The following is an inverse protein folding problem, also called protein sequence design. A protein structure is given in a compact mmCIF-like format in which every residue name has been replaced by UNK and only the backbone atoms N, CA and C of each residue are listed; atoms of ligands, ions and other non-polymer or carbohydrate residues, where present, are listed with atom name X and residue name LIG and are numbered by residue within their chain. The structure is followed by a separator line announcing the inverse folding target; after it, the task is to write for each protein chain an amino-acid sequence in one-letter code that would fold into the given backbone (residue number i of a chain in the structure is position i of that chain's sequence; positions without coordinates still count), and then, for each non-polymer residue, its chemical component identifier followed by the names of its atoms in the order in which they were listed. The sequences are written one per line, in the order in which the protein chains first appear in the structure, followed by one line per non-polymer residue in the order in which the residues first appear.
data_IF_207948552509
#
_entry.id   IF_207948552509
#
_cell.length_a   1.000
_cell.length_b   1.000
_cell.length_c   1.000
_cell.angle_alpha   90.00
_cell.angle_beta   90.00
_cell.angle_gamma   90.00
#
_symmetry.space_group_name_H-M   'P 1'
#
loop_
_entity.id
_entity.type
_entity.pdbx_description
1 polymer ?
#
# COMPACT_ATOMS: atom_id res chain seq x y z
N UNK A 1 3.41 1.72 44.96
CA UNK A 1 2.60 -0.09 44.64
C UNK A 1 1.48 -0.04 45.38
N UNK A 2 0.38 0.32 43.93
CA UNK A 2 -1.20 0.28 44.20
C UNK A 2 -1.25 -0.64 43.11
N UNK A 3 -2.39 -1.66 43.00
CA UNK A 3 -2.63 -2.69 41.72
C UNK A 3 -3.23 -2.30 41.11
N UNK A 4 -2.92 -2.24 39.87
CA UNK A 4 -3.69 -2.16 38.48
C UNK A 4 -4.39 -3.25 37.97
N UNK A 5 -5.17 -3.60 38.34
CA UNK A 5 -6.56 -5.13 37.85
C UNK A 5 -6.53 -5.17 36.70
N UNK A 6 -5.79 -5.97 35.89
CA UNK A 6 -6.18 -6.08 34.72
C UNK A 6 -7.49 -6.90 34.33
N UNK A 7 -8.35 -6.72 33.89
CA UNK A 7 -9.27 -7.34 32.89
C UNK A 7 -9.23 -7.91 31.33
N UNK A 8 -9.42 -9.30 31.43
CA UNK A 8 -9.34 -9.96 30.35
C UNK A 8 -10.43 -10.53 29.73
N UNK A 9 -10.82 -11.09 28.57
CA UNK A 9 -12.15 -11.46 27.90
C UNK A 9 -11.75 -12.40 26.68
N UNK A 10 -12.24 -13.47 27.08
CA UNK A 10 -11.86 -14.84 26.42
C UNK A 10 -13.03 -14.97 25.30
N UNK A 11 -13.18 -15.30 24.08
CA UNK A 11 -14.21 -15.50 22.77
C UNK A 11 -13.83 -17.16 22.74
N UNK A 12 -15.58 -17.82 23.15
CA UNK A 12 -15.82 -19.31 22.52
C UNK A 12 -16.36 -18.71 21.09
N UNK A 13 -16.30 -19.66 20.16
CA UNK A 13 -16.75 -19.58 18.69
C UNK A 13 -18.07 -20.58 18.96
N UNK A 14 -19.29 -20.22 19.00
CA UNK A 14 -20.41 -21.45 18.08
C UNK A 14 -21.40 -19.74 17.54
N UNK A 15 -21.64 -20.18 16.31
CA UNK A 15 -22.59 -19.13 15.66
C UNK A 15 -24.17 -18.72 16.50
N UNK A 16 -24.04 -16.91 16.35
CA UNK A 16 -24.76 -16.16 16.97
C UNK A 16 -24.59 -15.66 18.34
N UNK A 17 -24.48 -14.72 18.50
CA UNK A 17 -24.33 -13.75 19.88
C UNK A 17 -22.66 -14.30 20.46
N UNK A 18 -21.53 -13.60 20.68
CA UNK A 18 -20.55 -13.56 21.02
C UNK A 18 -20.64 -13.54 23.10
N UNK A 19 -21.06 -13.95 23.76
CA UNK A 19 -20.95 -13.46 25.29
C UNK A 19 -19.60 -13.77 25.90
N UNK A 20 -18.92 -12.56 26.61
CA UNK A 20 -17.87 -12.45 26.99
C UNK A 20 -18.00 -13.01 28.58
N UNK A 21 -17.33 -13.58 29.12
CA UNK A 21 -17.60 -14.42 30.45
C UNK A 21 -15.84 -14.64 31.22
N UNK A 22 -15.78 -13.82 32.01
CA UNK A 22 -14.67 -13.82 32.85
C UNK A 22 -14.30 -15.21 33.79
N UNK A 23 -12.94 -15.88 33.64
CA UNK A 23 -12.90 -17.12 34.05
C UNK A 23 -12.19 -16.69 35.34
N UNK A 24 -12.34 -17.47 36.26
CA UNK A 24 -12.16 -17.43 37.39
C UNK A 24 -10.92 -18.48 38.04
N UNK A 25 -9.73 -19.16 38.07
CA UNK A 25 -9.14 -19.64 38.46
C UNK A 25 -9.78 -20.40 40.07
N UNK A 26 -9.57 -21.93 40.08
CA UNK A 26 -10.62 -22.72 41.08
C UNK A 26 -10.13 -23.16 42.20
N UNK A 27 -10.62 -22.15 43.35
CA UNK A 27 -9.94 -22.51 44.50
C UNK A 27 -11.04 -21.98 45.69
N UNK A 28 -12.38 -22.16 45.78
CA UNK A 28 -13.07 -22.91 46.48
C UNK A 28 -14.52 -23.58 46.68
N UNK A 29 -14.85 -23.88 47.83
CA UNK A 29 -16.05 -25.03 48.26
C UNK A 29 -17.37 -24.39 47.61
N UNK A 30 -18.62 -25.41 47.66
CA UNK A 30 -19.09 -25.02 46.74
C UNK A 30 -20.52 -23.92 47.80
N UNK A 31 -20.36 -22.72 47.64
CA UNK A 31 -22.02 -21.61 47.56
C UNK A 31 -22.16 -21.21 46.38
N UNK A 32 -23.67 -21.73 46.24
CA UNK A 32 -24.58 -21.49 45.39
C UNK A 32 -23.89 -19.91 44.74
N UNK A 33 -23.73 -19.14 43.27
CA UNK A 33 -23.34 -18.28 43.00
C UNK A 33 -24.52 -17.26 42.82
N UNK A 34 -24.69 -16.35 43.32
CA UNK A 34 -25.40 -15.28 43.17
C UNK A 34 -26.21 -15.22 41.66
N UNK A 35 -27.27 -15.04 41.17
CA UNK A 35 -27.60 -14.65 39.85
C UNK A 35 -26.57 -13.17 39.66
N UNK A 36 -25.84 -14.02 38.14
CA UNK A 36 -25.13 -12.92 37.24
C UNK A 36 -25.84 -11.83 37.01
N UNK A 37 -25.83 -10.81 37.49
CA UNK A 37 -26.66 -9.39 37.20
C UNK A 37 -25.68 -9.05 36.19
N UNK A 38 -26.10 -8.95 34.72
CA UNK A 38 -25.69 -8.15 33.60
C UNK A 38 -25.33 -6.99 33.57
N UNK A 39 -23.86 -6.42 33.99
CA UNK A 39 -23.46 -4.84 34.42
C UNK A 39 -23.76 -4.18 33.30
N UNK A 40 -24.87 -3.65 33.21
CA UNK A 40 -25.45 -3.16 32.05
C UNK A 40 -24.77 -1.73 31.72
N UNK A 41 -23.89 -1.80 30.72
CA UNK A 41 -22.83 -0.39 29.84
C UNK A 41 -23.87 0.96 30.52
N UNK A 42 -23.36 1.75 31.71
CA UNK A 42 -23.86 2.58 31.81
C UNK A 42 -23.72 3.91 30.79
N UNK A 43 -22.95 4.25 30.20
CA UNK A 43 -22.45 5.23 29.78
C UNK A 43 -23.30 5.39 28.55
N UNK A 44 -24.25 4.21 28.00
CA UNK A 44 -24.91 4.37 27.15
C UNK A 44 -26.73 4.95 27.68
N UNK A 45 -26.84 5.21 29.06
CA UNK A 45 -27.85 5.56 29.65
C UNK A 45 -27.75 7.54 29.70
N UNK A 46 -26.89 7.84 29.57
CA UNK A 46 -25.97 9.47 29.17
C UNK A 46 -27.64 10.16 28.57
N UNK A 47 -27.40 11.35 28.51
CA UNK A 47 -28.25 12.21 27.57
C UNK A 47 -26.97 12.19 26.41
N UNK A 48 -27.23 12.74 25.21
CA UNK A 48 -26.63 12.70 24.40
C UNK A 48 -25.49 13.46 24.36
N UNK A 49 -25.73 15.02 24.89
CA UNK A 49 -24.92 15.96 25.44
C UNK A 49 -23.47 15.51 26.23
N UNK A 50 -24.26 14.60 27.23
CA UNK A 50 -22.72 14.34 28.33
C UNK A 50 -22.17 12.68 27.91
N UNK A 51 -22.59 12.33 26.75
CA UNK A 51 -22.00 11.38 26.24
C UNK A 51 -20.90 11.86 25.04
N UNK A 52 -21.25 12.53 24.45
CA UNK A 52 -20.39 13.43 23.30
C UNK A 52 -19.21 14.25 24.15
N UNK A 53 -19.51 14.82 25.53
CA UNK A 53 -18.76 15.47 26.53
C UNK A 53 -17.75 14.28 26.94
N UNK A 54 -18.43 13.30 27.30
CA UNK A 54 -17.02 11.95 27.97
C UNK A 54 -16.67 11.76 26.25
N UNK A 55 -16.84 11.36 25.50
CA UNK A 55 -16.23 10.86 24.37
C UNK A 55 -15.01 12.16 23.62
N UNK A 56 -15.63 13.25 23.52
CA UNK A 56 -14.66 14.50 23.81
C UNK A 56 -13.42 14.66 24.92
N UNK A 57 -14.11 13.92 25.57
CA UNK A 57 -12.58 13.85 27.09
C UNK A 57 -11.71 12.80 26.21
N UNK A 58 -11.83 11.76 26.15
CA UNK A 58 -10.43 10.85 25.66
C UNK A 58 -10.28 10.94 23.91
N UNK A 59 -8.70 10.39 24.82
CA UNK A 59 -7.56 10.72 23.03
C UNK A 59 -8.23 9.25 22.21
N UNK A 60 -7.54 9.29 20.79
CA UNK A 60 -7.87 8.40 20.10
C UNK A 60 -8.31 7.10 20.34
N UNK A 61 -7.23 6.41 21.21
CA UNK A 61 -6.80 4.94 21.54
C UNK A 61 -8.20 4.39 22.77
N UNK A 62 -8.19 5.32 23.72
CA UNK A 62 -9.17 4.67 24.24
C UNK A 62 -10.77 4.76 23.81
N UNK A 63 -10.87 5.70 22.52
CA UNK A 63 -11.92 5.82 22.06
C UNK A 63 -12.55 4.92 20.57
N UNK A 64 -11.10 4.37 20.26
CA UNK A 64 -11.29 3.31 19.39
C UNK A 64 -11.89 1.70 20.16
N UNK A 65 -11.26 1.59 21.43
CA UNK A 65 -11.34 0.37 21.81
C UNK A 65 -12.43 0.39 22.56
N UNK A 66 -13.48 1.50 23.01
CA UNK A 66 -14.92 1.83 23.03
C UNK A 66 -15.28 1.22 22.25
N UNK A 67 -15.39 1.72 20.94
CA UNK A 67 -15.67 1.47 19.80
C UNK A 67 -15.89 -0.02 19.72
N UNK A 68 -15.31 -0.76 19.74
CA UNK A 68 -14.88 -2.78 19.79
C UNK A 68 -16.07 -3.05 20.66
N UNK A 69 -16.23 -2.37 21.65
CA UNK A 69 -17.37 -2.50 22.64
C UNK A 69 -18.73 -3.46 22.67
N UNK A 70 -19.68 -2.32 21.45
CA UNK A 70 -20.56 -2.85 21.27
C UNK A 70 -21.02 -1.93 20.01
N UNK A 71 -21.71 -2.53 18.78
CA UNK A 71 -22.71 -1.86 17.85
C UNK A 71 -23.03 -0.61 18.27
N UNK A 72 -23.42 -0.60 19.03
CA UNK A 72 -24.21 0.58 19.66
C UNK A 72 -23.27 1.75 19.58
N UNK A 73 -22.73 1.57 20.53
CA UNK A 73 -21.39 2.00 20.82
C UNK A 73 -20.51 2.60 19.90
N UNK A 74 -20.50 1.89 19.16
CA UNK A 74 -19.58 2.48 18.11
C UNK A 74 -20.29 3.51 17.04
N UNK A 75 -21.42 3.02 16.78
CA UNK A 75 -22.26 4.07 16.12
C UNK A 75 -22.43 5.43 16.76
N UNK A 76 -22.70 5.36 18.07
CA UNK A 76 -22.98 6.78 18.89
C UNK A 76 -21.04 7.13 18.55
N UNK A 77 -20.30 6.77 18.83
CA UNK A 77 -19.24 6.99 19.04
C UNK A 77 -19.39 7.98 17.19
N UNK A 78 -19.33 7.06 16.11
CA UNK A 78 -18.84 7.41 14.72
C UNK A 78 -19.88 8.90 14.60
N UNK A 79 -21.15 8.76 14.99
CA UNK A 79 -22.40 9.99 14.82
C UNK A 79 -21.46 11.43 15.64
N UNK A 80 -20.96 11.50 16.90
CA UNK A 80 -20.83 12.53 18.07
C UNK A 80 -19.39 12.58 17.77
N UNK A 81 -18.11 11.97 17.17
CA UNK A 81 -17.50 11.96 17.33
C UNK A 81 -16.63 12.58 15.63
N UNK A 82 -17.61 12.70 14.76
CA UNK A 82 -17.44 12.27 13.19
C UNK A 82 -16.49 13.40 12.79
N UNK A 83 -16.14 14.72 14.09
CA UNK A 83 -15.37 15.50 13.29
C UNK A 83 -13.98 15.43 13.84
N UNK A 84 -13.75 14.32 14.29
CA UNK A 84 -12.10 13.78 15.04
C UNK A 84 -11.73 13.03 13.94
N UNK A 85 -12.70 12.50 12.83
CA UNK A 85 -12.06 11.56 12.06
C UNK A 85 -12.14 12.31 10.66
N UNK A 86 -12.56 13.18 10.43
CA UNK A 86 -12.73 13.88 9.33
C UNK A 86 -11.35 14.32 8.16
N UNK A 87 -10.17 14.59 8.65
CA UNK A 87 -9.12 14.87 8.91
C UNK A 87 -8.20 13.77 8.45
N UNK A 88 -8.36 12.26 9.11
CA UNK A 88 -8.03 11.46 8.31
C UNK A 88 -7.84 11.10 7.02
N UNK A 89 -7.07 10.41 6.33
CA UNK A 89 -6.49 10.39 5.25
C UNK A 89 -6.38 8.61 4.88
N UNK A 90 -5.75 8.19 5.75
CA UNK A 90 -5.48 6.83 5.36
C UNK A 90 -5.06 6.01 6.74
N UNK A 91 -5.17 4.69 6.36
CA UNK A 91 -4.84 3.52 7.67
C UNK A 91 -3.78 2.74 7.12
N UNK A 92 -2.77 2.47 7.59
CA UNK A 92 -1.64 1.87 7.10
C UNK A 92 -1.38 0.62 8.10
N UNK A 93 -1.17 -0.99 7.65
CA UNK A 93 -1.01 -1.83 8.29
C UNK A 93 0.57 -2.28 7.81
N UNK A 94 1.66 -2.17 9.46
CA UNK A 94 2.92 -2.60 9.25
C UNK A 94 3.12 -3.78 9.88
N UNK A 95 3.71 -5.08 8.57
CA UNK A 95 4.23 -6.23 9.21
C UNK A 95 5.29 -6.29 9.74
N UNK A 96 6.37 -6.64 10.81
CA UNK A 96 7.20 -6.90 11.37
C UNK A 96 7.88 -7.73 11.31
N UNK A 97 9.16 -8.17 11.71
CA UNK A 97 9.64 -9.33 12.56
C UNK A 97 8.20 -9.62 13.82
N UNK A 98 7.83 -8.93 14.78
CA UNK A 98 6.69 -9.42 16.02
C UNK A 98 5.94 -9.80 15.59
N UNK A 99 5.85 -10.63 16.18
CA UNK A 99 4.17 -11.46 16.54
C UNK A 99 2.87 -10.12 16.63
N UNK A 100 3.58 -9.02 16.77
CA UNK A 100 2.64 -7.47 16.69
C UNK A 100 2.55 -6.84 14.97
N UNK A 101 0.81 -6.34 15.06
CA UNK A 101 0.93 -5.39 13.86
C UNK A 101 0.71 -4.15 14.16
N UNK A 102 1.69 -3.41 13.39
CA UNK A 102 1.32 -2.04 13.74
C UNK A 102 0.61 -1.27 12.94
N UNK A 103 -0.58 -0.59 13.43
CA UNK A 103 -1.50 0.05 12.59
C UNK A 103 -1.16 1.67 12.92
N UNK A 104 -1.08 2.62 12.10
CA UNK A 104 -0.98 4.02 12.13
C UNK A 104 -2.21 4.26 10.92
N UNK A 105 -3.24 5.58 12.12
CA UNK A 105 -4.17 6.61 11.48
C UNK A 105 -3.57 7.85 11.04
N UNK A 106 -3.87 8.14 10.36
CA UNK A 106 -2.79 9.32 9.57
C UNK A 106 -3.84 10.08 8.90
N UNK A 107 -3.98 11.55 9.25
CA UNK A 107 -3.93 12.85 8.30
C UNK A 107 -3.56 13.94 8.25
N UNK A 108 -3.68 14.88 7.70
CA UNK A 108 -3.07 15.86 6.84
C UNK A 108 -2.41 16.46 8.41
N UNK A 109 -2.81 17.00 9.85
CA UNK A 109 -2.31 16.78 11.26
C UNK A 109 -2.53 15.69 12.04
N UNK A 110 -2.92 14.81 11.95
CA UNK A 110 -3.36 13.56 12.67
C UNK A 110 -2.20 12.17 12.29
N UNK A 111 -1.77 11.76 13.40
CA UNK A 111 -0.64 10.38 13.49
C UNK A 111 -0.99 10.15 14.66
N UNK A 112 -1.69 8.76 14.69
CA UNK A 112 -2.24 7.93 15.89
C UNK A 112 -1.30 6.87 15.49
N UNK A 113 -0.52 6.04 15.91
CA UNK A 113 0.07 4.80 15.87
C UNK A 113 -0.40 3.89 17.08
N UNK A 114 -0.82 2.69 16.99
CA UNK A 114 -1.04 1.83 17.78
C UNK A 114 -0.62 0.29 17.36
N UNK A 115 -0.23 -0.60 18.22
CA UNK A 115 0.43 -1.79 18.10
C UNK A 115 -0.74 -2.51 18.46
N UNK A 116 -1.11 -3.31 17.20
CA UNK A 116 -1.73 -4.96 17.83
C UNK A 116 -0.91 -5.97 18.01
N UNK A 117 -0.88 -6.37 19.69
CA UNK A 117 0.30 -7.42 19.71
C UNK A 117 -1.00 -8.36 20.19
N UNK A 118 -1.51 -10.01 19.26
CA UNK A 118 -2.41 -10.88 19.32
C UNK A 118 -2.07 -11.28 20.66
N UNK A 119 -0.58 -11.61 20.86
CA UNK A 119 -0.35 -12.09 22.25
C UNK A 119 -1.18 -11.83 23.50
N UNK A 120 -1.67 -12.29 24.42
CA UNK A 120 -2.17 -12.19 25.62
C UNK A 120 -0.97 -12.98 26.40
N UNK A 121 -0.71 -12.17 27.75
CA UNK A 121 0.20 -13.04 28.37
C UNK A 121 0.62 -14.18 28.72
N UNK A 122 -0.26 -15.13 28.67
CA UNK A 122 -0.78 -16.56 28.84
C UNK A 122 -0.41 -17.48 27.82
N UNK A 123 -0.01 -16.67 26.74
CA UNK A 123 0.09 -17.40 25.08
C UNK A 123 1.26 -16.61 24.59
N UNK A 124 2.80 -16.92 24.83
CA UNK A 124 3.70 -16.10 24.16
C UNK A 124 3.91 -16.51 22.31
N UNK A 125 3.76 -17.45 22.06
CA UNK A 125 3.65 -17.42 20.88
C UNK A 125 2.02 -17.70 19.55
N UNK A 126 2.56 -16.78 19.22
CA UNK A 126 1.23 -16.62 18.01
C UNK A 126 1.12 -17.74 16.90
N UNK A 127 0.01 -18.54 16.16
CA UNK A 127 0.63 -18.87 14.87
C UNK A 127 0.16 -17.61 13.57
N UNK A 128 0.61 -17.68 12.59
CA UNK A 128 0.56 -17.33 11.90
C UNK A 128 -1.16 -17.09 11.34
N UNK A 129 -1.86 -18.31 11.17
CA UNK A 129 -3.53 -18.47 10.96
C UNK A 129 -4.18 -17.34 11.76
N UNK A 130 -3.60 -17.44 13.24
CA UNK A 130 -4.15 -16.62 14.10
C UNK A 130 -3.95 -14.65 14.05
N UNK A 131 -2.39 -14.99 13.81
CA UNK A 131 -2.25 -13.51 12.88
C UNK A 131 -3.04 -12.97 11.99
N UNK A 132 -3.31 -14.07 11.09
CA UNK A 132 -4.38 -13.81 9.60
C UNK A 132 -5.75 -13.09 9.86
N UNK A 133 -6.45 -13.91 10.85
CA UNK A 133 -7.27 -13.46 11.41
C UNK A 133 -7.91 -13.05 11.87
N UNK A 134 -6.92 -12.64 13.53
CA UNK A 134 -6.98 -11.45 14.15
C UNK A 134 -7.11 -10.06 13.17
N UNK A 135 -6.22 -9.84 11.76
CA UNK A 135 -5.34 -8.74 11.78
C UNK A 135 -6.64 -8.70 10.61
N UNK A 136 -7.25 -9.32 9.91
CA UNK A 136 -8.70 -9.95 9.38
C UNK A 136 -9.87 -8.82 9.88
N UNK A 137 -10.22 -9.94 11.00
CA UNK A 137 -11.25 -8.57 12.04
C UNK A 137 -11.31 -6.94 12.23
N UNK A 138 -10.28 -6.74 12.42
CA UNK A 138 -9.43 -5.47 12.45
C UNK A 138 -9.97 -4.75 11.57
N UNK A 139 -9.31 -4.94 10.21
CA UNK A 139 -9.17 -4.67 9.24
C UNK A 139 -10.63 -4.58 8.53
N UNK A 140 -11.72 -5.20 8.73
CA UNK A 140 -13.32 -5.84 8.66
C UNK A 140 -13.45 -4.58 9.40
N UNK A 141 -13.25 -4.33 11.03
CA UNK A 141 -14.17 -3.15 12.05
C UNK A 141 -13.30 -1.80 11.50
N UNK A 142 -12.40 -1.68 10.68
CA UNK A 142 -11.69 -0.46 10.68
C UNK A 142 -12.40 0.43 9.57
N UNK A 143 -12.69 -0.82 8.30
CA UNK A 143 -13.40 -0.68 7.36
C UNK A 143 -14.55 -0.29 7.06
N UNK A 144 -15.06 -0.72 8.34
CA UNK A 144 -17.12 -0.45 8.83
C UNK A 144 -16.80 0.80 9.36
N UNK A 145 -15.63 0.88 10.62
CA UNK A 145 -15.84 2.49 11.27
C UNK A 145 -15.56 3.37 10.34
N UNK A 146 -14.11 3.71 9.72
CA UNK A 146 -14.47 4.74 9.24
C UNK A 146 -14.13 4.72 7.15
N UNK A 147 -15.39 3.68 7.11
CA UNK A 147 -15.66 3.68 6.11
C UNK A 147 -14.94 3.52 4.39
N UNK A 148 -15.20 3.93 3.11
CA UNK A 148 -14.46 3.34 1.87
C UNK A 148 -13.94 4.60 1.76
N UNK A 149 -14.20 5.85 2.05
CA UNK A 149 -13.50 7.45 1.75
C UNK A 149 -12.00 7.43 1.97
N UNK A 150 -11.69 6.43 3.15
CA UNK A 150 -9.95 6.70 3.45
C UNK A 150 -9.43 5.73 2.70
N UNK A 151 -8.10 5.49 2.37
CA UNK A 151 -7.10 5.06 1.82
C UNK A 151 -6.73 3.67 3.01
N UNK A 152 -6.68 2.35 2.59
CA UNK A 152 -6.19 1.83 3.26
C UNK A 152 -4.67 0.91 2.77
N UNK A 153 -3.82 1.03 3.42
CA UNK A 153 -2.40 0.69 2.75
C UNK A 153 -1.91 -0.71 3.84
N UNK A 154 -0.74 -1.34 3.53
CA UNK A 154 -0.09 -2.13 3.81
C UNK A 154 1.65 -2.10 2.94
N UNK A 155 1.87 -2.76 4.31
CA UNK A 155 3.81 -2.53 4.43
C UNK A 155 3.90 -3.54 5.17
N UNK A 156 5.01 -4.10 4.30
CA UNK A 156 5.58 -5.26 4.89
C UNK A 156 7.20 -5.20 4.97
N UNK A 157 8.15 -5.42 6.07
CA UNK A 157 9.89 -5.90 6.23
C UNK A 157 9.88 -7.13 5.10
N UNK A 158 11.26 -7.01 5.12
CA UNK A 158 11.85 -8.92 4.64
C UNK A 158 11.57 -9.88 5.54
N UNK A 159 10.82 -9.73 6.34
CA UNK A 159 11.17 -10.80 7.71
C UNK A 159 9.74 -11.47 7.00
N UNK A 160 8.30 -11.27 6.91
CA UNK A 160 7.19 -11.63 6.26
C UNK A 160 6.44 -11.20 5.51
N UNK A 161 5.60 -12.23 4.81
CA UNK A 161 4.65 -11.31 3.67
C UNK A 161 3.20 -11.37 4.31
N UNK A 162 2.31 -9.99 4.22
CA UNK A 162 1.43 -9.46 5.00
C UNK A 162 0.53 -10.59 4.41
N UNK A 163 -1.02 -10.41 5.05
CA UNK A 163 -1.77 -11.36 4.68
C UNK A 163 -2.75 -10.14 3.63
N UNK A 164 -3.63 -10.95 2.80
CA UNK A 164 -4.08 -10.59 1.79
C UNK A 164 -5.81 -9.96 2.66
N UNK A 165 -5.56 -8.38 2.65
CA UNK A 165 -6.80 -8.20 2.85
C UNK A 165 -7.48 -7.26 1.75
N UNK A 166 -8.60 -6.44 1.79
CA UNK A 166 -9.56 -6.19 1.29
C UNK A 166 -9.49 -4.58 1.65
N UNK A 167 -10.28 -4.07 0.02
CA UNK A 167 -10.43 -2.49 -0.16
C UNK A 167 -9.03 -1.49 0.27
N UNK A 168 -7.63 -2.39 -0.14
CA UNK A 168 -6.43 -2.04 -0.06
C UNK A 168 -6.05 -1.47 -1.59
N UNK A 169 -6.08 -0.10 -0.99
CA UNK A 169 -5.21 0.87 -2.29
C UNK A 169 -3.80 0.62 -2.59
N UNK A 170 -3.01 0.43 -1.84
CA UNK A 170 -1.29 0.35 -1.90
C UNK A 170 -0.64 -0.49 -1.08
N UNK A 171 0.09 -0.66 -1.96
CA UNK A 171 1.27 -2.35 -0.93
C UNK A 171 2.38 -2.37 -1.62
N UNK A 172 3.55 -2.20 -0.09
CA UNK A 172 4.84 -2.25 -0.33
C UNK A 172 4.99 -3.29 0.42
N UNK A 173 5.70 -4.15 -0.29
CA UNK A 173 5.98 -5.35 0.04
C UNK A 173 7.70 -5.68 0.32
N UNK A 174 8.59 -5.60 0.98
CA UNK A 174 9.65 -6.51 1.01
C UNK A 174 10.19 -7.69 1.05
N UNK A 175 10.35 -8.41 -0.18
CA UNK A 175 10.40 -9.93 -0.15
C UNK A 175 10.81 -10.13 0.60
N UNK A 176 10.38 -11.42 1.55
CA UNK A 176 11.79 -12.53 2.03
C UNK A 176 12.18 -13.89 1.59
N UNK A 177 13.04 -13.74 1.74
CA UNK A 177 14.25 -14.63 1.14
C UNK A 177 13.15 -16.38 0.65
N UNK A 178 13.40 -16.73 -0.76
CA UNK A 178 12.72 -17.60 -1.00
C UNK A 178 11.19 -17.78 -1.29
N UNK A 179 10.37 -16.31 -0.92
CA UNK A 179 9.26 -16.29 -1.56
C UNK A 179 9.06 -16.91 -2.96
N UNK A 180 8.14 -17.77 -3.08
CA UNK A 180 7.28 -18.27 -4.21
C UNK A 180 6.41 -17.44 -4.88
N UNK A 181 6.33 -17.36 -5.81
CA UNK A 181 5.24 -16.56 -6.85
C UNK A 181 4.43 -16.58 -6.28
N UNK A 182 3.75 -17.77 -6.22
CA UNK A 182 2.17 -18.41 -5.59
C UNK A 182 2.01 -17.14 -4.67
N UNK A 183 2.99 -17.60 -3.46
CA UNK A 183 2.99 -17.26 -1.75
C UNK A 183 2.64 -15.18 -2.09
N UNK A 184 3.44 -15.09 -2.99
CA UNK A 184 3.89 -13.19 -3.06
C UNK A 184 2.57 -12.69 -3.79
N UNK A 185 2.14 -13.75 -5.13
CA UNK A 185 0.80 -13.03 -5.49
C UNK A 185 -0.90 -13.25 -4.45
N UNK A 186 -0.58 -14.40 -3.40
CA UNK A 186 -1.64 -14.46 -2.53
C UNK A 186 -1.89 -13.20 -2.03
N UNK A 187 -0.69 -12.23 -1.39
CA UNK A 187 -0.81 -11.20 -0.76
C UNK A 187 -1.94 -9.68 -1.20
N UNK A 188 -2.35 -10.08 -2.62
CA UNK A 188 -2.85 -9.38 -3.37
C UNK A 188 -4.30 -9.78 -4.03
N UNK A 189 -4.64 -11.19 -4.02
CA UNK A 189 -5.94 -11.81 -4.48
C UNK A 189 -7.45 -10.92 -3.61
N UNK A 190 -7.02 -10.16 -2.22
CA UNK A 190 -7.97 -9.65 -2.10
C UNK A 190 -8.36 -8.41 -2.28
N UNK A 191 -7.77 -7.94 -3.43
CA UNK A 191 -7.45 -6.63 -3.31
C UNK A 191 -6.84 -6.18 -4.86
N UNK A 192 -7.80 -6.95 -5.27
CA UNK A 192 -6.80 -6.47 -7.27
C UNK A 192 -7.08 -5.22 -7.81
N UNK A 193 -6.02 -5.09 -8.61
CA UNK A 193 -6.08 -3.45 -9.25
C UNK A 193 -5.29 -2.38 -7.98
N UNK A 194 -5.48 -2.62 -7.64
CA UNK A 194 -4.72 -1.52 -6.72
C UNK A 194 -3.53 -0.41 -7.35
N UNK A 195 -4.48 0.71 -6.79
CA UNK A 195 -3.57 1.73 -7.25
C UNK A 195 -2.40 1.82 -7.37
N UNK A 196 -1.54 1.23 -6.06
CA UNK A 196 0.24 1.09 -6.29
C UNK A 196 0.82 0.21 -5.29
N UNK A 197 1.39 -0.44 -6.34
CA UNK A 197 2.34 -1.82 -5.90
C UNK A 197 3.56 -1.59 -5.54
N UNK A 198 4.49 -1.59 -4.43
CA UNK A 198 5.70 -1.65 -4.77
C UNK A 198 6.40 -3.36 -4.03
N UNK A 199 7.19 -3.90 -4.69
CA UNK A 199 8.21 -4.94 -4.45
C UNK A 199 9.83 -4.76 -4.38
N UNK A 200 10.04 -5.09 -3.25
CA UNK A 200 11.27 -4.78 -3.03
C UNK A 200 12.08 -6.08 -2.62
N UNK A 201 13.36 -6.12 -2.29
CA UNK A 201 13.77 -7.22 -1.61
C UNK A 201 14.46 -8.42 -2.61
N UNK A 202 14.56 -9.65 -2.14
CA UNK A 202 15.55 -10.67 -2.74
C UNK A 202 14.05 -11.68 -3.39
N UNK A 203 13.22 -11.44 -4.67
CA UNK A 203 12.56 -12.00 -5.18
C UNK A 203 12.80 -12.54 -6.95
N UNK A 204 13.29 -14.19 -6.64
CA UNK A 204 13.53 -14.65 -8.27
C UNK A 204 12.48 -15.24 -8.60
N UNK A 205 11.42 -15.49 -8.46
CA UNK A 205 10.07 -15.95 -8.84
C UNK A 205 9.72 -15.09 -10.27
N UNK A 206 9.00 -15.89 -11.24
CA UNK A 206 8.64 -15.76 -12.33
C UNK A 206 7.19 -15.47 -12.30
N UNK A 207 6.52 -14.00 -11.99
CA UNK A 207 4.91 -14.03 -11.90
C UNK A 207 4.17 -14.42 -12.95
N UNK A 208 3.16 -15.12 -12.81
CA UNK A 208 2.05 -15.92 -13.68
C UNK A 208 1.44 -15.04 -14.81
N UNK A 209 0.99 -15.41 -16.11
CA UNK A 209 0.43 -14.42 -16.72
C UNK A 209 -0.59 -13.70 -16.70
N UNK A 210 -1.29 -14.26 -15.62
CA UNK A 210 -2.56 -13.52 -15.36
C UNK A 210 -2.56 -12.41 -13.88
N UNK A 211 -1.53 -12.46 -13.49
CA UNK A 211 -1.37 -12.11 -11.87
C UNK A 211 -1.58 -10.72 -11.95
N UNK A 212 -2.30 -10.53 -11.01
CA UNK A 212 -2.98 -9.27 -10.26
C UNK A 212 -2.11 -8.51 -9.96
N UNK A 213 -0.67 -8.03 -9.56
CA UNK A 213 0.39 -7.78 -9.36
C UNK A 213 0.57 -6.74 -11.00
N UNK A 214 0.41 -7.76 -11.65
CA UNK A 214 1.12 -7.04 -13.45
C UNK A 214 -0.89 -5.98 -13.84
N UNK A 215 -1.67 -6.07 -12.89
CA UNK A 215 -2.98 -5.46 -13.23
C UNK A 215 -2.74 -4.23 -12.19
N UNK A 216 -1.78 -4.10 -11.55
CA UNK A 216 -1.91 -2.67 -10.42
C UNK A 216 -1.56 -1.43 -11.21
N UNK A 217 -2.38 0.00 -11.27
CA UNK A 217 -2.44 1.47 -12.15
C UNK A 217 -1.09 1.89 -11.83
N UNK A 218 -0.24 1.58 -10.81
CA UNK A 218 1.38 1.80 -10.59
C UNK A 218 1.88 0.82 -10.36
N UNK A 219 2.78 0.46 -10.98
CA UNK A 219 4.00 -1.22 -10.25
C UNK A 219 5.24 -0.70 -10.06
N UNK A 220 6.27 -0.62 -9.07
CA UNK A 220 7.19 -0.31 -9.05
C UNK A 220 7.92 -1.51 -8.26
N UNK A 221 8.82 -2.07 -9.07
CA UNK A 221 9.86 -3.75 -8.73
C UNK A 221 11.26 -3.56 -8.65
N UNK A 222 11.85 -4.04 -7.83
CA UNK A 222 13.34 -4.05 -7.67
C UNK A 222 13.66 -5.85 -7.67
N UNK A 223 13.70 -6.31 -8.99
CA UNK A 223 13.89 -7.61 -9.22
C UNK A 223 15.10 -7.80 -9.26
N UNK A 224 16.24 -8.85 -9.02
CA UNK A 224 17.43 -9.08 -9.17
C UNK A 224 17.24 -10.30 -10.10
N UNK A 225 17.40 -9.97 -11.23
CA UNK A 225 17.21 -11.03 -12.55
C UNK A 225 16.90 -10.92 -13.69
N UNK A 226 16.31 -11.51 -14.91
CA UNK A 226 15.93 -11.77 -15.97
C UNK A 226 14.65 -11.60 -16.71
N UNK A 227 13.93 -11.12 -15.35
CA UNK A 227 12.51 -11.24 -15.45
C UNK A 227 11.73 -9.70 -15.86
N UNK A 228 12.21 -8.96 -16.32
CA UNK A 228 12.45 -7.76 -16.46
C UNK A 228 11.58 -7.91 -18.01
N UNK A 229 11.93 -8.60 -18.91
CA UNK A 229 10.85 -8.40 -19.95
C UNK A 229 9.28 -9.43 -19.99
N UNK A 230 9.64 -10.15 -19.35
CA UNK A 230 7.97 -10.69 -18.86
C UNK A 230 6.95 -9.66 -18.44
N UNK A 231 7.42 -8.81 -16.89
CA UNK A 231 7.01 -8.17 -16.54
C UNK A 231 6.33 -6.93 -17.61
N UNK A 232 7.51 -6.25 -18.40
CA UNK A 232 6.62 -5.01 -19.12
C UNK A 232 5.74 -5.87 -20.27
N UNK A 233 6.19 -7.18 -21.14
CA UNK A 233 4.94 -7.67 -22.04
C UNK A 233 3.72 -8.09 -21.60
N UNK A 234 3.40 -8.28 -19.72
CA UNK A 234 1.70 -8.68 -19.75
C UNK A 234 1.71 -7.62 -18.26
N UNK A 235 2.15 -6.52 -18.15
CA UNK A 235 1.77 -5.42 -17.69
C UNK A 235 0.89 -4.78 -18.03
N UNK A 236 -0.67 -4.36 -17.46
CA UNK A 236 -1.80 -3.86 -17.75
C UNK A 236 -2.17 -2.38 -17.59
N UNK A 237 -1.04 -2.11 -16.44
CA UNK A 237 -1.38 -0.77 -16.11
C UNK A 237 -0.89 0.16 -16.48
N UNK A 238 -0.98 1.58 -16.11
CA UNK A 238 -0.33 2.78 -16.09
C UNK A 238 1.09 3.24 -15.90
N UNK A 239 1.77 3.06 -15.18
CA UNK A 239 3.00 3.43 -15.02
C UNK A 239 3.75 1.93 -14.04
N UNK A 240 5.24 1.70 -14.97
CA UNK A 240 5.84 0.75 -14.80
C UNK A 240 7.13 1.35 -14.17
N UNK A 241 7.55 1.12 -13.10
CA UNK A 241 9.49 1.12 -12.30
C UNK A 241 10.00 -0.36 -12.32
N UNK A 242 11.30 -0.09 -12.80
CA UNK A 242 11.79 -1.51 -12.86
C UNK A 242 13.23 -1.63 -12.78
N UNK A 243 13.48 -1.68 -11.91
CA UNK A 243 15.02 -1.28 -11.15
C UNK A 243 15.67 -2.97 -10.71
N UNK A 244 16.40 -3.07 -11.27
CA UNK A 244 17.54 -3.71 -10.83
C UNK A 244 17.40 -5.06 -12.16
N UNK A 245 17.02 -5.05 -13.46
CA UNK A 245 16.35 -6.26 -13.90
C UNK A 245 16.84 -6.16 -15.55
N UNK A 246 17.35 -7.17 -16.07
CA UNK A 246 17.78 -7.14 -17.26
C UNK A 246 16.61 -6.93 -18.36
N UNK A 247 16.80 -6.57 -19.35
CA UNK A 247 16.12 -6.62 -20.79
C UNK A 247 16.90 -6.88 -22.14
N UNK A 248 15.79 -7.79 -22.93
CA UNK A 248 16.90 -7.64 -24.23
C UNK A 248 16.27 -6.67 -25.16
N UNK A 249 17.13 -6.59 -26.41
CA UNK A 249 17.14 -5.06 -27.04
C UNK A 249 15.54 -5.37 -27.67
N UNK A 250 15.31 -6.63 -28.29
CA UNK A 250 14.15 -6.78 -28.84
C UNK A 250 12.89 -6.56 -28.15
N UNK A 251 12.95 -6.79 -26.58
CA UNK A 251 12.04 -6.20 -26.13
C UNK A 251 11.58 -4.78 -26.06
N UNK A 252 12.33 -4.26 -25.70
CA UNK A 252 12.24 -2.76 -26.10
C UNK A 252 12.26 -2.09 -27.02
N UNK A 253 12.35 -2.66 -28.28
CA UNK A 253 12.78 -2.05 -29.83
C UNK A 253 11.04 -2.92 -29.93
N UNK A 254 10.27 -3.72 -29.14
CA UNK A 254 8.90 -3.99 -29.78
C UNK A 254 8.32 -3.54 -28.60
N UNK A 255 8.49 -2.54 -27.84
CA UNK A 255 7.56 -2.13 -26.83
C UNK A 255 7.43 -1.02 -27.76
N UNK A 256 8.42 0.22 -28.02
CA UNK A 256 8.41 1.35 -28.84
C UNK A 256 7.93 1.50 -30.22
N UNK A 257 7.87 -0.12 -31.08
CA UNK A 257 7.57 -0.15 -32.54
C UNK A 257 5.27 -0.46 -32.25
N UNK A 258 5.08 -1.20 -30.75
CA UNK A 258 3.87 -1.99 -30.85
C UNK A 258 2.93 -0.57 -30.07
N UNK A 259 3.85 0.36 -29.51
CA UNK A 259 3.42 1.73 -28.82
C UNK A 259 3.21 2.38 -29.40
N UNK A 260 4.30 2.59 -30.53
CA UNK A 260 4.02 3.87 -31.80
C UNK A 260 2.91 3.42 -32.41
N UNK A 261 2.36 2.31 -33.10
CA UNK A 261 1.51 1.94 -34.33
C UNK A 261 0.76 1.76 -33.40
N UNK A 262 0.46 1.90 -32.53
CA UNK A 262 -0.78 2.19 -31.46
C UNK A 262 -1.70 0.16 -31.07
N UNK A 263 -0.45 -0.58 -31.50
CA UNK A 263 -1.19 -2.08 -31.62
C UNK A 263 -0.73 -2.52 -30.02
N UNK A 264 0.23 -2.53 -29.43
CA UNK A 264 -0.13 -2.38 -28.02
C UNK A 264 0.71 -1.36 -26.93
N UNK A 265 0.64 -1.24 -25.68
CA UNK A 265 0.80 -0.60 -24.58
C UNK A 265 -0.08 0.80 -24.90
N UNK A 266 -1.07 0.48 -25.10
CA UNK A 266 -1.89 1.86 -25.02
C UNK A 266 -2.25 2.45 -23.91
N UNK A 267 -2.37 1.59 -22.77
CA UNK A 267 -2.54 1.82 -21.32
C UNK A 267 -1.43 2.93 -20.35
N UNK A 268 0.01 2.16 -21.06
CA UNK A 268 1.12 2.67 -20.62
C UNK A 268 1.26 4.13 -20.40
N UNK A 269 1.74 5.24 -19.39
CA UNK A 269 1.84 6.46 -19.86
C UNK A 269 3.50 6.90 -19.30
N UNK A 270 3.90 5.90 -18.38
CA UNK A 270 5.20 6.27 -18.41
C UNK A 270 5.96 4.72 -17.68
N UNK A 271 6.94 4.75 -18.13
CA UNK A 271 7.69 3.35 -18.18
C UNK A 271 9.10 4.16 -17.42
N UNK A 272 9.64 3.21 -16.87
CA UNK A 272 11.20 3.47 -16.17
C UNK A 272 12.32 2.05 -15.57
N UNK A 273 13.01 2.23 -16.60
CA UNK A 273 13.60 0.44 -16.58
C UNK A 273 15.48 1.49 -16.25
N UNK A 274 15.85 1.01 -14.93
CA UNK A 274 16.87 0.89 -14.36
C UNK A 274 17.73 -0.85 -14.26
N UNK A 275 18.59 -0.89 -15.30
CA UNK A 275 19.16 -2.15 -15.25
C UNK A 275 20.61 -1.51 -15.02
N UNK A 276 20.90 -0.70 -13.99
CA UNK A 276 22.13 -0.35 -13.43
C UNK A 276 22.99 -2.26 -12.85
N UNK A 277 24.26 -2.09 -13.43
CA UNK A 277 25.02 -3.43 -12.92
C UNK A 277 25.09 -4.67 -14.57
N UNK A 278 23.46 -4.69 -14.82
CA UNK A 278 23.12 -6.10 -15.77
C UNK A 278 23.52 -5.34 -17.51
N UNK A 279 23.21 -4.37 -17.85
CA UNK A 279 22.94 -4.43 -19.51
C UNK A 279 23.28 -2.69 -19.97
N UNK A 280 23.73 -2.80 -20.45
CA UNK A 280 24.11 -1.28 -21.15
C UNK A 280 22.89 -1.35 -22.67
N UNK A 281 22.49 -0.28 -22.68
CA UNK A 281 21.79 0.28 -24.16
C UNK A 281 22.46 1.08 -24.76
N UNK A 282 22.41 1.04 -25.91
CA UNK A 282 22.34 1.46 -27.45
C UNK A 282 21.34 2.61 -28.05
N UNK A 283 21.28 3.73 -27.31
CA UNK A 283 19.79 4.63 -27.85
C UNK A 283 19.72 4.71 -29.12
N UNK A 284 21.28 4.71 -30.03
CA UNK A 284 20.99 4.57 -31.53
C UNK A 284 20.82 2.95 -32.34
N UNK A 285 21.02 1.87 -31.94
CA UNK A 285 20.18 1.31 -32.56
C UNK A 285 18.63 1.05 -31.83
N UNK A 286 18.65 0.94 -30.50
CA UNK A 286 17.10 0.92 -30.58
C UNK A 286 16.01 2.22 -30.61
N UNK A 287 16.57 2.88 -30.95
CA UNK A 287 15.54 3.83 -31.71
C UNK A 287 15.99 3.95 -33.60
N UNK A 288 16.88 3.10 -33.86
CA UNK A 288 16.66 2.64 -35.20
C UNK A 288 15.10 2.24 -35.59
N UNK A 289 14.39 3.13 -36.68
CA UNK A 289 13.43 3.01 -37.69
C UNK A 289 12.22 3.47 -36.55
N UNK A 290 12.56 4.22 -35.25
CA UNK A 290 11.89 4.95 -34.86
C UNK A 290 11.20 6.19 -35.25
N UNK A 291 11.78 6.80 -36.46
CA UNK A 291 11.75 7.88 -36.75
C UNK A 291 10.89 8.98 -35.39
N UNK A 292 12.26 9.24 -34.67
CA UNK A 292 12.44 9.71 -33.34
C UNK A 292 12.44 11.26 -33.70
N UNK A 293 11.60 12.24 -33.27
CA UNK A 293 11.91 13.29 -33.48
C UNK A 293 12.64 14.42 -32.36
N UNK A 294 12.92 15.38 -32.71
CA UNK A 294 13.94 15.96 -31.96
C UNK A 294 13.31 17.67 -31.72
N UNK A 295 13.03 18.02 -30.39
CA UNK A 295 12.77 19.88 -30.56
C UNK A 295 13.47 20.89 -31.09
N UNK A 296 12.81 21.61 -31.90
CA UNK A 296 12.94 22.67 -32.71
C UNK A 296 14.36 23.42 -32.65
N UNK A 297 14.34 23.66 -31.64
CA UNK A 297 15.48 24.46 -30.79
C UNK A 297 16.55 23.35 -30.82
N UNK A 298 17.71 23.60 -30.80
CA UNK A 298 19.24 22.69 -29.91
C UNK A 298 19.42 23.04 -28.47
N UNK A 299 18.74 23.78 -27.88
CA UNK A 299 19.28 24.39 -26.48
C UNK A 299 17.77 23.89 -25.61
N UNK A 300 16.53 23.58 -26.22
CA UNK A 300 15.52 23.17 -25.47
C UNK A 300 15.03 21.95 -25.18
N UNK A 301 15.15 21.57 -23.66
CA UNK A 301 14.85 20.15 -23.16
C UNK A 301 13.50 20.28 -22.78
N UNK A 302 12.82 19.34 -22.62
CA UNK A 302 11.42 18.74 -22.25
C UNK A 302 11.68 18.12 -20.92
N UNK A 303 11.01 18.64 -19.81
CA UNK A 303 11.13 17.92 -19.09
C UNK A 303 9.68 17.77 -18.42
N UNK A 304 9.38 16.15 -18.65
CA UNK A 304 8.47 15.65 -18.63
C UNK A 304 7.90 15.07 -16.96
N UNK A 305 7.31 15.68 -16.07
CA UNK A 305 7.41 14.53 -14.48
C UNK A 305 5.80 14.09 -14.45
N UNK A 306 5.88 13.29 -13.31
CA UNK A 306 4.49 13.13 -13.18
C UNK A 306 4.38 12.90 -11.62
N UNK A 307 3.38 13.26 -10.86
CA UNK A 307 3.08 12.77 -9.52
C UNK A 307 3.13 11.30 -9.04
N UNK A 308 3.56 10.31 -8.73
CA UNK A 308 2.58 9.42 -7.92
C UNK A 308 2.90 9.70 -6.96
N UNK A 309 1.34 9.04 -6.01
CA UNK A 309 1.47 9.19 -4.66
C UNK A 309 1.97 7.43 -4.21
N UNK A 310 2.61 7.48 -3.60
CA UNK A 310 3.30 6.35 -3.19
C UNK A 310 3.34 5.98 -1.48
N UNK A 311 4.20 5.07 -1.03
CA UNK A 311 4.16 4.26 0.27
C UNK A 311 5.69 4.62 0.32
N UNK A 312 6.03 5.24 1.30
CA UNK A 312 8.02 5.42 1.29
C UNK A 312 8.21 5.85 2.95
N UNK A 313 8.90 5.05 3.42
CA UNK A 313 9.58 5.47 4.69
C UNK A 313 10.99 5.81 4.50
N UNK A 314 11.27 7.07 5.08
CA UNK A 314 12.35 7.53 4.99
C UNK A 314 13.74 7.15 6.27
N UNK A 315 14.37 6.47 6.17
CA UNK A 315 15.25 5.64 7.34
C UNK A 315 16.37 6.61 7.29
N UNK A 316 16.53 8.03 7.25
CA UNK A 316 17.50 8.56 7.55
C UNK A 316 16.90 9.88 8.14
N UNK A 317 17.47 9.66 9.41
CA UNK A 317 17.34 10.39 10.72
C UNK A 317 16.59 11.53 11.34
N UNK A 318 15.19 11.56 12.18
CA UNK A 318 15.71 12.63 13.37
C UNK A 318 14.53 13.36 12.18
N UNK A 319 13.37 13.35 12.30
CA UNK A 319 12.23 14.06 11.72
C UNK A 319 11.55 13.50 10.40
N UNK A 320 9.97 12.58 10.66
CA UNK A 320 9.62 11.58 9.59
C UNK A 320 9.06 12.42 8.91
N UNK A 321 9.50 12.88 7.83
CA UNK A 321 8.35 13.60 6.56
C UNK A 321 8.21 12.25 6.03
N UNK A 322 7.10 11.16 5.47
CA UNK A 322 7.04 10.53 5.01
C UNK A 322 6.50 11.41 3.59
N UNK A 323 7.53 10.89 2.70
CA UNK A 323 7.08 11.59 1.33
C UNK A 323 5.67 11.06 0.36
N UNK A 324 5.01 11.66 0.47
CA UNK A 324 3.61 11.79 0.29
C UNK A 324 3.32 11.30 -1.61
N UNK A 325 4.25 11.66 -2.47
CA UNK A 325 4.54 11.56 -3.77
C UNK A 325 6.12 11.82 -4.06
N UNK A 326 6.29 10.86 -4.80
CA UNK A 326 7.27 10.89 -5.53
C UNK A 326 7.41 11.65 -6.88
N UNK A 327 7.87 12.73 -6.86
CA UNK A 327 7.72 13.90 -8.55
C UNK A 327 8.63 12.91 -8.79
N UNK A 328 8.22 11.98 -10.41
CA UNK A 328 9.18 11.26 -11.36
C UNK A 328 9.51 12.12 -12.52
N UNK A 329 10.35 12.05 -13.02
CA UNK A 329 10.31 12.72 -14.34
C UNK A 329 11.17 12.42 -15.52
N UNK A 330 11.63 12.74 -16.83
CA UNK A 330 12.34 12.44 -17.67
C UNK A 330 12.72 14.13 -18.19
N UNK A 331 14.03 14.25 -18.51
CA UNK A 331 14.20 15.25 -19.47
C UNK A 331 14.91 14.35 -20.68
N UNK A 332 14.28 15.08 -21.70
CA UNK A 332 14.52 14.34 -23.06
C UNK A 332 14.06 15.76 -24.03
N UNK A 333 15.04 15.48 -25.53
CA UNK A 333 14.80 16.15 -26.86
C UNK A 333 14.18 15.05 -27.39
N UNK A 334 14.30 14.42 -27.79
CA UNK A 334 13.93 12.95 -28.48
C UNK A 334 12.27 12.74 -28.04
N UNK A 335 11.60 12.41 -29.28
CA UNK A 335 9.94 12.31 -28.59
C UNK A 335 9.48 11.49 -30.08
N UNK A 336 8.13 10.83 -29.43
CA UNK A 336 7.89 9.82 -30.26
C UNK A 336 6.45 10.56 -30.61
N UNK A 337 5.95 10.05 -32.31
CA UNK A 337 4.41 10.81 -31.88
C UNK A 337 3.59 9.24 -32.40
N UNK A 338 2.84 8.82 -31.56
CA UNK A 338 2.20 7.84 -31.93
C UNK A 338 1.00 8.19 -33.33
N UNK A 339 0.94 6.61 -33.78
CA UNK A 339 0.36 6.91 -35.36
C UNK A 339 -1.02 6.73 -34.95
N UNK A 340 -2.05 7.48 -35.85
CA UNK A 340 -3.71 7.65 -35.26
C UNK A 340 -4.33 8.16 -34.05
N UNK A 341 -3.35 8.56 -33.32
CA UNK A 341 -4.31 9.64 -31.96
C UNK A 341 -3.63 10.91 -31.93
N UNK A 342 -1.94 10.99 -32.77
CA UNK A 342 -0.76 11.22 -32.92
C UNK A 342 -0.13 11.59 -30.99
N UNK A 343 -0.68 11.25 -30.10
CA UNK A 343 -0.01 11.23 -28.58
C UNK A 343 1.69 11.78 -28.58
N UNK A 344 1.79 12.61 -28.12
CA UNK A 344 3.28 12.59 -27.94
C UNK A 344 3.95 11.77 -26.70
N UNK A 345 5.31 11.22 -26.88
CA UNK A 345 5.87 10.86 -25.94
C UNK A 345 7.44 10.91 -26.13
N UNK A 346 7.98 11.79 -24.55
CA UNK A 346 9.58 11.38 -24.63
C UNK A 346 10.18 10.26 -24.30
N UNK A 347 11.04 9.91 -24.98
CA UNK A 347 12.05 8.60 -24.93
C UNK A 347 13.64 9.14 -24.52
N UNK A 348 14.36 8.61 -23.57
CA UNK A 348 15.18 8.68 -22.78
C UNK A 348 15.79 7.05 -22.87
N UNK A 349 16.89 6.77 -23.45
CA UNK A 349 18.12 5.77 -23.36
C UNK A 349 19.36 6.56 -22.85
N UNK A 350 19.57 5.98 -21.82
CA UNK A 350 21.35 6.02 -21.82
C UNK A 350 21.58 4.76 -21.07
N UNK A 351 23.18 5.12 -20.73
CA UNK A 351 23.97 3.71 -20.64
C UNK A 351 23.08 2.50 -20.01
N UNK A 352 22.20 3.07 -18.44
CA UNK A 352 21.95 1.87 -17.83
C UNK A 352 20.01 2.03 -17.96
N UNK A 353 19.20 3.08 -18.47
CA UNK A 353 18.20 3.93 -17.66
C UNK A 353 17.62 3.92 -19.60
N UNK A 354 15.98 3.25 -19.60
CA UNK A 354 15.44 3.81 -20.37
C UNK A 354 14.08 4.39 -19.83
N UNK A 355 13.88 5.79 -19.92
CA UNK A 355 12.17 6.36 -19.62
C UNK A 355 11.78 6.79 -20.56
N UNK A 356 10.19 6.51 -20.69
CA UNK A 356 9.35 6.75 -21.69
C UNK A 356 8.27 7.49 -20.82
N UNK A 357 7.41 8.93 -21.62
CA UNK A 357 6.67 9.17 -20.74
C UNK A 357 5.42 9.97 -22.04
N UNK A 358 4.41 9.91 -21.62
CA UNK A 358 3.67 10.82 -22.64
C UNK A 358 3.36 11.94 -22.04
N UNK A 359 2.99 13.28 -22.84
CA UNK A 359 2.75 14.20 -22.53
C UNK A 359 1.70 14.71 -22.52
N UNK A 360 1.36 16.02 -21.53
CA UNK A 360 0.10 16.04 -21.26
C UNK A 360 -1.46 15.68 -21.13
N UNK A 361 -0.79 14.53 -20.50
CA UNK A 361 -2.04 13.93 -19.64
C UNK A 361 -2.28 14.48 -18.40
N UNK A 362 -3.55 14.41 -17.52
CA UNK A 362 -3.95 14.88 -16.30
C UNK A 362 -3.20 14.84 -15.24
N UNK A 363 -2.16 14.03 -15.73
CA UNK A 363 -1.35 13.46 -14.04
C UNK A 363 0.42 13.80 -15.05
N UNK A 364 0.86 14.03 -16.35
CA UNK A 364 1.94 14.72 -16.25
C UNK A 364 2.03 16.17 -16.67
N UNK A 365 2.86 16.55 -16.25
CA UNK A 365 3.36 18.00 -16.42
C UNK A 365 4.71 18.13 -17.29
N UNK A 366 4.20 18.97 -18.13
CA UNK A 366 5.21 19.21 -19.13
C UNK A 366 6.30 20.90 -19.14
N UNK A 367 7.49 21.14 -18.92
CA UNK A 367 8.34 22.36 -18.93
C UNK A 367 9.37 22.36 -19.94
N UNK A 368 9.46 23.87 -20.73
CA UNK A 368 10.37 23.79 -21.73
C UNK A 368 11.28 24.31 -20.29
N UNK A 369 12.40 23.50 -20.25
CA UNK A 369 13.92 24.32 -19.86
C UNK A 369 14.66 24.56 -20.82
N UNK A 370 15.08 26.58 -20.90
CA UNK A 370 16.12 26.97 -21.64
C UNK A 370 17.02 26.85 -20.82
N UNK A 371 18.17 26.11 -20.91
CA UNK A 371 19.50 26.21 -19.61
C UNK A 371 20.30 27.44 -20.87
N UNK A 372 20.63 28.24 -20.34
CA UNK A 372 21.58 29.68 -20.77
C UNK A 372 22.75 28.90 -20.39
N UNK A 373 23.39 29.29 -21.57
CA UNK A 373 24.66 29.18 -21.69
C UNK A 373 26.01 29.76 -20.96
#
# INVERSE_FOLDING_TARGET
MEHLTELYSSASTNGTDVDWHVVHSPTQTPHNPPSSRVLSMQLLKFPSIVQQKIFGFLQFHPLLILSFCSKRTRHLIRCLEIYRWIDIKYIRYLFTEEDSVYITVRGDNVWWPFYLSPVTLEQPVMTAMEKQLVVQGIHDFLYEFFGPSIDYEVDSTEHELPPSLKNIKRTCIKVPGNTTAEELEACFVASPNQEYIAIDGNFNGILSTNSVILGAQHLRVHFDGNHGDEILLRFRGARLQVHSAKFHDSTICQFLKEWKSNQGFQNLKSLVINSFDYKKYDAVNLLKDMNVQQLDRPQDTLHVTWQMRVLYFDNHLNGSTLQKSIRSGLTSRDYLIKDGDGVEASVLIEDYDICFALWNENSCETEYINIPH
#
